data_IF_151187352936
#
_entry.id   IF_151187352936
#
_cell.length_a   1.000
_cell.length_b   1.000
_cell.length_c   1.000
_cell.angle_alpha   90.00
_cell.angle_beta   90.00
_cell.angle_gamma   90.00
#
_symmetry.space_group_name_H-M   'P 1'
#
loop_
_entity.id
_entity.type
_entity.pdbx_description
1 polymer ?
#
# COMPACT_ATOMS: atom_id res chain seq x y z
N UNK A 1 3.30 17.93 -2.91
CA UNK A 1 3.08 16.53 -3.61
C UNK A 1 2.40 16.66 -5.00
N UNK A 2 3.46 15.93 -5.81
CA UNK A 2 2.93 15.58 -7.22
C UNK A 2 1.35 15.27 -7.38
N UNK A 3 1.22 14.44 -7.34
CA UNK A 3 -0.03 13.42 -7.23
C UNK A 3 0.14 12.45 -6.07
N UNK A 4 -1.24 12.14 -5.67
CA UNK A 4 -2.06 11.25 -5.07
C UNK A 4 -2.76 10.49 -4.87
N UNK A 5 -2.73 9.09 -5.22
CA UNK A 5 -3.85 7.75 -5.21
C UNK A 5 -4.22 7.39 -3.36
N UNK A 6 -5.44 7.13 -2.95
CA UNK A 6 -5.90 6.53 -1.47
C UNK A 6 -6.50 5.55 -2.40
N UNK A 7 -6.30 4.06 -1.32
CA UNK A 7 -6.75 2.75 -1.58
C UNK A 7 -6.93 2.26 -0.30
N UNK A 8 -7.75 0.92 -0.23
CA UNK A 8 -7.77 -0.06 0.55
C UNK A 8 -6.62 -0.90 0.59
N UNK A 9 -6.14 -0.87 1.67
CA UNK A 9 -5.16 -2.33 1.52
C UNK A 9 -5.09 -2.77 2.79
N UNK A 10 -5.08 -4.29 3.11
CA UNK A 10 -4.66 -5.38 4.18
C UNK A 10 -4.15 -5.31 5.47
N UNK A 11 -4.27 -5.20 6.67
CA UNK A 11 -4.16 -4.38 7.68
C UNK A 11 -4.08 -5.89 8.61
N UNK A 12 -2.77 -6.00 9.03
CA UNK A 12 -2.97 -7.59 10.21
C UNK A 12 -3.26 -7.76 10.99
N UNK A 13 -3.79 -6.44 11.59
CA UNK A 13 -4.23 -5.80 12.69
C UNK A 13 -5.69 -5.66 12.67
N UNK A 14 -5.98 -4.98 11.67
CA UNK A 14 -7.45 -4.75 11.54
C UNK A 14 -8.23 -5.12 10.57
N UNK A 15 -8.14 -5.87 9.98
CA UNK A 15 -8.02 -6.56 8.80
C UNK A 15 -7.89 -5.96 7.30
N UNK A 16 -8.89 -4.33 7.26
CA UNK A 16 -8.56 -3.15 6.18
C UNK A 16 -8.07 -1.81 6.86
N UNK A 17 -7.45 -1.05 6.20
CA UNK A 17 -6.48 -0.15 6.49
C UNK A 17 -7.20 0.83 4.92
N UNK A 18 -6.69 2.57 5.56
CA UNK A 18 -6.55 2.88 4.22
C UNK A 18 -5.08 3.32 4.04
N UNK A 19 -4.49 3.16 3.01
CA UNK A 19 -3.17 3.52 2.42
C UNK A 19 -3.46 4.83 1.40
N UNK A 20 -2.27 5.78 1.41
CA UNK A 20 -1.93 6.58 0.29
C UNK A 20 -0.65 6.54 -0.10
N UNK A 21 -1.03 5.89 -1.62
CA UNK A 21 0.56 6.07 -2.67
C UNK A 21 0.72 7.64 -2.88
N UNK A 22 1.62 8.21 -2.61
CA UNK A 22 2.29 9.53 -3.05
C UNK A 22 3.29 9.20 -4.05
N UNK A 23 3.11 10.70 -5.17
CA UNK A 23 4.05 10.83 -5.74
C UNK A 23 4.65 12.12 -4.76
N UNK A 24 5.51 12.49 -4.59
CA UNK A 24 6.25 13.87 -4.39
C UNK A 24 6.89 14.25 -5.36
N UNK A 25 6.73 15.35 -5.36
CA UNK A 25 7.36 16.60 -6.29
C UNK A 25 8.63 16.54 -6.21
N UNK A 26 9.74 16.35 -7.16
CA UNK A 26 11.04 15.90 -7.66
C UNK A 26 11.93 16.88 -6.27
N UNK A 27 11.49 18.10 -6.24
CA UNK A 27 12.83 19.10 -5.18
C UNK A 27 12.28 18.87 -3.38
N UNK A 28 11.14 18.02 -3.33
CA UNK A 28 10.43 17.90 -1.77
C UNK A 28 10.99 16.35 -1.46
N UNK A 29 11.27 15.66 -2.65
CA UNK A 29 11.29 13.73 -2.76
C UNK A 29 12.11 13.30 -1.37
N UNK A 30 13.49 14.08 -0.88
CA UNK A 30 14.03 13.83 -0.27
C UNK A 30 13.87 13.70 1.46
N UNK A 31 13.02 15.29 1.38
CA UNK A 31 12.51 15.87 3.07
C UNK A 31 11.22 15.39 3.23
N UNK A 32 10.60 14.56 2.46
CA UNK A 32 9.27 14.68 2.66
C UNK A 32 8.78 13.36 3.42
N UNK A 33 8.30 13.16 4.58
CA UNK A 33 8.18 11.74 5.34
C UNK A 33 6.64 11.48 5.34
N UNK A 34 6.62 10.29 5.49
CA UNK A 34 5.28 9.39 5.75
C UNK A 34 4.14 10.44 7.20
N UNK A 35 4.82 10.53 7.72
CA UNK A 35 4.69 11.06 8.90
C UNK A 35 3.99 12.91 8.79
N UNK A 36 4.93 13.56 8.24
CA UNK A 36 4.57 14.62 7.53
C UNK A 36 2.93 14.80 6.76
N UNK A 37 2.77 13.74 6.15
CA UNK A 37 1.57 13.75 5.37
C UNK A 37 0.64 13.12 6.26
N UNK A 38 0.92 12.28 6.96
CA UNK A 38 0.03 11.88 8.43
C UNK A 38 -0.82 13.37 8.76
N UNK A 39 0.62 14.04 9.58
CA UNK A 39 0.13 15.14 10.50
C UNK A 39 -0.75 15.86 9.75
N UNK A 40 -0.71 16.60 8.73
CA UNK A 40 -1.14 17.33 7.53
C UNK A 40 -2.23 16.93 7.69
N UNK A 41 -2.65 15.46 6.83
CA UNK A 41 -3.86 15.43 6.54
C UNK A 41 -4.85 14.99 7.93
N UNK A 42 -4.25 15.19 9.24
CA UNK A 42 -4.83 14.83 10.54
C UNK A 42 -5.51 16.43 10.87
N UNK A 43 -4.84 17.32 10.61
CA UNK A 43 -5.05 18.80 10.81
C UNK A 43 -6.14 19.37 9.86
N UNK A 44 -6.17 18.72 8.29
CA UNK A 44 -6.86 19.51 7.61
C UNK A 44 -8.00 18.41 6.91
N UNK A 45 -8.03 16.94 7.86
CA UNK A 45 -9.50 16.24 7.23
C UNK A 45 -9.71 15.56 8.69
N UNK A 46 -11.16 14.91 9.21
CA UNK A 46 -11.75 14.54 9.91
C UNK A 46 -10.84 12.58 9.88
N UNK A 47 -10.68 12.35 11.00
CA UNK A 47 -9.36 11.34 11.49
C UNK A 47 -9.75 10.05 11.01
N UNK A 48 -11.58 9.85 10.47
CA UNK A 48 -11.77 8.43 9.56
C UNK A 48 -11.31 8.98 7.96
N UNK A 49 -10.84 10.00 7.37
CA UNK A 49 -10.38 10.17 6.06
C UNK A 49 -8.75 9.79 6.40
N UNK A 50 -8.23 9.72 7.21
CA UNK A 50 -6.54 10.27 7.53
C UNK A 50 -6.42 8.44 6.82
N UNK A 51 -5.19 8.78 6.12
CA UNK A 51 -4.45 7.34 5.75
C UNK A 51 -3.66 7.09 6.83
N UNK A 52 -3.70 5.51 7.12
CA UNK A 52 -2.82 5.09 8.10
C UNK A 52 -1.61 4.62 7.74
N UNK A 53 -1.86 4.14 6.18
CA UNK A 53 -0.54 4.29 5.92
C UNK A 53 -0.28 5.00 4.71
N UNK A 54 1.10 5.81 4.66
CA UNK A 54 1.44 6.65 3.55
C UNK A 54 2.77 5.91 2.52
N UNK A 55 2.56 5.30 1.47
CA UNK A 55 4.18 4.80 0.57
C UNK A 55 3.91 6.16 -0.66
N UNK A 56 5.54 6.50 -0.59
CA UNK A 56 5.70 7.11 -1.55
C UNK A 56 6.17 6.46 -2.95
N UNK A 57 5.63 6.28 -3.95
CA UNK A 57 5.63 6.20 -5.12
C UNK A 57 6.49 6.94 -6.06
N UNK A 58 6.74 6.46 -7.52
CA UNK A 58 7.97 7.14 -8.44
C UNK A 58 6.85 7.20 -9.63
N UNK A 59 5.69 6.45 -9.55
CA UNK A 59 4.65 7.15 -10.59
C UNK A 59 3.56 6.20 -10.53
N UNK A 60 2.24 6.82 -10.79
CA UNK A 60 0.85 6.08 -10.62
C UNK A 60 0.50 5.62 -11.85
N UNK A 61 0.21 4.20 -11.86
CA UNK A 61 -0.17 3.53 -13.14
C UNK A 61 -1.68 4.69 -13.62
N UNK A 62 -1.48 5.12 -14.80
CA UNK A 62 -2.32 6.28 -15.46
C UNK A 62 -3.05 5.24 -16.92
N UNK A 63 -3.99 5.96 -17.31
CA UNK A 63 -5.05 5.40 -18.59
C UNK A 63 -4.10 6.51 -19.80
N UNK A 64 -4.37 5.75 -20.88
CA UNK A 64 -3.82 7.04 -22.08
C UNK A 64 -4.41 8.21 -22.02
N UNK A 65 -5.70 8.37 -20.88
CA UNK A 65 -5.58 9.72 -20.81
C UNK A 65 -5.55 10.54 -19.62
N UNK A 66 -4.80 9.72 -19.42
CA UNK A 66 -3.88 10.81 -18.26
C UNK A 66 -4.72 10.62 -16.80
N UNK A 67 -5.68 9.78 -16.76
CA UNK A 67 -6.43 9.54 -15.38
C UNK A 67 -5.55 8.28 -14.81
N UNK A 68 -5.38 8.84 -13.15
CA UNK A 68 -5.17 7.72 -12.34
C UNK A 68 -5.90 6.15 -12.38
N UNK A 69 -5.36 5.27 -12.66
CA UNK A 69 -6.09 3.92 -12.51
C UNK A 69 -6.09 3.04 -11.01
N UNK A 70 -6.66 3.89 -9.97
CA UNK A 70 -7.03 3.34 -8.83
C UNK A 70 -7.22 1.60 -8.85
N UNK A 71 -8.40 1.21 -10.02
CA UNK A 71 -8.54 0.12 -9.51
C UNK A 71 -7.59 -0.86 -9.45
N UNK A 72 -6.65 -0.35 -10.45
CA UNK A 72 -5.29 -1.28 -10.65
C UNK A 72 -4.07 -1.10 -9.55
N UNK A 73 -4.81 0.29 -8.76
CA UNK A 73 -3.57 0.04 -7.73
C UNK A 73 -4.53 -0.45 -6.68
N UNK A 74 -5.18 -0.89 -6.59
CA UNK A 74 -6.23 -1.45 -5.61
C UNK A 74 -5.95 -3.08 -5.14
N UNK A 75 -6.07 -3.32 -6.98
CA UNK A 75 -5.72 -4.79 -7.34
C UNK A 75 -4.15 -4.84 -7.01
N UNK A 76 -3.47 -4.46 -6.88
CA UNK A 76 -1.97 -4.77 -6.36
C UNK A 76 -1.53 -4.36 -5.19
N UNK A 77 -2.29 -3.71 -4.46
CA UNK A 77 -2.22 -3.72 -2.90
C UNK A 77 -3.38 -5.17 -2.15
N UNK A 78 -4.17 -5.56 -2.94
CA UNK A 78 -5.31 -6.70 -2.67
C UNK A 78 -4.09 -7.81 -2.69
N UNK A 79 -3.49 -7.85 -4.04
CA UNK A 79 -2.38 -9.07 -4.55
C UNK A 79 -0.97 -8.99 -3.64
N UNK A 80 -0.70 -8.38 -3.18
CA UNK A 80 0.67 -8.14 -2.50
C UNK A 80 0.24 -8.31 -1.31
N UNK A 81 -0.38 -8.63 -0.32
CA UNK A 81 -1.34 -8.60 0.41
C UNK A 81 -1.45 -9.85 0.86
N UNK A 82 -1.47 -11.10 -0.10
CA UNK A 82 -1.80 -12.69 -0.87
C UNK A 82 -1.17 -13.19 -0.48
N UNK A 83 0.47 -12.52 -0.55
CA UNK A 83 1.70 -13.35 -0.62
C UNK A 83 1.37 -14.13 0.54
N UNK A 84 1.25 -15.79 0.76
CA UNK A 84 1.18 -16.46 1.59
C UNK A 84 2.98 -16.81 2.61
N UNK A 85 2.81 -16.59 3.24
CA UNK A 85 3.55 -17.31 4.26
C UNK A 85 4.11 -18.26 3.77
N UNK A 86 5.21 -18.74 3.35
CA UNK A 86 6.36 -20.02 3.27
C UNK A 86 6.54 -20.10 4.63
N UNK A 87 6.19 -21.40 5.29
CA UNK A 87 6.48 -22.27 6.60
C UNK A 87 5.14 -22.64 6.58
N UNK A 88 5.64 -24.22 7.06
CA UNK A 88 6.38 -24.92 6.55
C UNK A 88 6.22 -26.37 6.18
N UNK A 89 7.37 -26.96 5.35
CA UNK A 89 8.32 -27.37 5.99
C UNK A 89 8.15 -28.81 6.91
N UNK A 90 6.79 -29.73 6.47
CA UNK A 90 6.43 -31.19 7.23
C UNK A 90 7.10 -32.01 6.97
N UNK A 91 8.62 -33.03 7.35
CA UNK A 91 8.97 -33.94 6.90
C UNK A 91 8.19 -35.31 6.02
N UNK A 92 8.35 -35.52 4.76
CA UNK A 92 7.33 -36.99 4.51
C UNK A 92 7.87 -37.86 5.12
N UNK A 93 6.55 -38.86 5.51
CA UNK A 93 6.56 -40.16 5.81
C UNK A 93 7.05 -40.76 4.61
N UNK A 94 8.63 -41.52 4.75
CA UNK A 94 9.21 -42.46 3.79
C UNK A 94 8.45 -43.91 3.88
N UNK A 95 8.63 -44.47 3.05
CA UNK A 95 8.03 -45.78 2.72
C UNK A 95 8.52 -46.63 3.42
N UNK A 96 7.50 -47.46 4.62
CA UNK A 96 7.69 -48.69 4.46
C UNK A 96 7.15 -49.96 3.80
N UNK A 97 8.26 -50.16 3.29
CA UNK A 97 8.20 -51.82 2.93
C UNK A 97 8.67 -52.36 3.71
N UNK A 98 8.00 -53.76 3.44
CA UNK A 98 7.95 -55.02 4.47
C UNK A 98 7.51 -55.70 5.30
#
# INVERSE_FOLDING_TARGET
VQEACVVGTRDAYRGETVKALVVPRADVRASVSAEQVIDWARAHMAAYKVPRVVEFVDTLPKSAAGKVLWRVLQEREAAASASPTRGAGGPAPGPAGG
#
